data_IF_687233204188
#
_entry.id   IF_687233204188
#
_cell.length_a   1.000
_cell.length_b   1.000
_cell.length_c   1.000
_cell.angle_alpha   90.00
_cell.angle_beta   90.00
_cell.angle_gamma   90.00
#
_symmetry.space_group_name_H-M   'P 1'
#
loop_
_entity.id
_entity.type
_entity.pdbx_description
1 polymer ?
#
# COMPACT_ATOMS: atom_id res chain seq x y z
N UNK A 1 55.54 20.59 50.67
CA UNK A 1 56.49 19.48 49.41
C UNK A 1 54.93 19.37 48.55
N UNK A 2 54.55 20.48 47.35
CA UNK A 2 55.40 20.11 45.70
C UNK A 2 54.39 19.14 44.98
N UNK A 3 53.45 19.72 44.68
CA UNK A 3 53.80 19.47 43.05
C UNK A 3 53.16 18.04 42.16
N UNK A 4 52.32 18.42 40.99
CA UNK A 4 52.20 17.57 39.80
C UNK A 4 51.65 18.83 38.77
N UNK A 5 52.88 19.44 37.96
CA UNK A 5 53.90 19.00 36.98
C UNK A 5 52.41 19.02 35.74
N UNK A 6 52.56 20.60 34.91
CA UNK A 6 52.25 20.21 33.64
C UNK A 6 53.63 19.90 32.90
N UNK A 7 53.45 19.14 31.66
CA UNK A 7 54.25 19.52 29.94
C UNK A 7 53.79 18.73 29.19
N UNK A 8 53.71 19.95 27.86
CA UNK A 8 53.43 19.44 26.62
C UNK A 8 54.67 18.61 26.01
N UNK A 9 53.72 18.48 24.55
CA UNK A 9 54.93 17.81 23.58
C UNK A 9 53.98 16.95 22.91
N UNK A 10 54.40 16.85 21.67
CA UNK A 10 54.55 18.00 20.54
C UNK A 10 54.53 17.05 19.14
N UNK A 11 54.56 18.19 17.69
CA UNK A 11 54.76 18.03 17.22
C UNK A 11 55.17 19.14 15.70
N UNK A 12 55.88 19.39 15.38
CA UNK A 12 56.67 20.03 14.52
C UNK A 12 57.41 19.31 12.96
N UNK A 13 57.26 20.39 11.90
CA UNK A 13 58.00 20.03 10.62
C UNK A 13 57.42 19.11 9.44
N UNK A 14 56.70 19.67 8.75
CA UNK A 14 57.74 20.37 7.60
C UNK A 14 57.65 19.34 5.93
N UNK A 15 57.43 19.48 5.16
CA UNK A 15 57.85 20.44 3.95
C UNK A 15 56.78 21.04 2.83
N UNK A 16 58.05 22.41 2.23
CA UNK A 16 57.24 23.19 1.13
C UNK A 16 57.65 22.15 -0.06
N UNK A 17 57.11 22.17 -1.45
CA UNK A 17 56.88 21.93 -2.48
C UNK A 17 56.14 22.81 -3.74
N UNK A 18 57.44 23.99 -4.61
CA UNK A 18 56.42 24.80 -5.30
C UNK A 18 56.79 24.00 -6.62
N UNK A 19 55.65 24.39 -7.63
CA UNK A 19 55.69 25.05 -9.08
C UNK A 19 54.37 25.19 -9.22
N UNK A 20 53.76 26.23 -9.93
CA UNK A 20 54.61 26.81 -11.41
C UNK A 20 53.88 27.00 -12.12
N UNK A 21 53.06 27.95 -12.91
CA UNK A 21 53.12 28.56 -14.25
C UNK A 21 51.98 30.35 -14.13
N UNK A 22 52.52 31.34 -14.71
CA UNK A 22 51.66 32.67 -15.59
C UNK A 22 51.09 32.52 -15.82
N UNK A 23 49.94 33.56 -16.38
CA UNK A 23 49.69 34.39 -17.11
C UNK A 23 48.37 34.38 -17.75
N UNK A 24 47.89 35.94 -18.00
CA UNK A 24 48.33 37.18 -18.18
C UNK A 24 46.72 37.51 -18.58
N UNK A 25 46.58 39.41 -18.23
CA UNK A 25 45.63 39.79 -18.39
C UNK A 25 45.18 41.07 -18.01
N UNK A 26 45.81 42.24 -17.97
CA UNK A 26 45.72 43.47 -18.19
C UNK A 26 44.08 43.94 -18.77
N UNK A 27 43.62 44.81 -17.72
CA UNK A 27 42.69 45.96 -17.95
C UNK A 27 42.18 46.81 -17.33
N UNK A 28 42.91 48.22 -17.19
CA UNK A 28 42.59 49.46 -16.98
C UNK A 28 41.25 49.76 -16.28
N UNK A 29 40.91 50.48 -15.18
CA UNK A 29 40.41 51.25 -15.04
C UNK A 29 39.83 52.87 -15.98
N UNK A 30 38.71 53.09 -16.04
CA UNK A 30 37.82 54.30 -16.95
C UNK A 30 36.97 54.81 -16.00
N UNK A 31 37.20 55.76 -15.95
CA UNK A 31 36.02 57.37 -14.85
C UNK A 31 35.33 57.39 -15.97
N UNK A 32 33.79 57.17 -15.77
CA UNK A 32 32.88 57.15 -16.46
C UNK A 32 31.24 58.11 -15.72
N UNK A 33 32.02 58.66 -14.68
CA UNK A 33 30.58 59.25 -14.00
C UNK A 33 30.02 61.00 -14.95
N UNK A 34 30.48 61.34 -15.99
CA UNK A 34 30.20 62.71 -16.32
C UNK A 34 29.26 62.64 -17.33
N UNK A 35 28.97 61.85 -17.89
CA UNK A 35 27.91 61.75 -19.25
C UNK A 35 26.79 61.47 -18.66
N UNK A 36 25.94 61.77 -17.83
CA UNK A 36 24.93 61.27 -17.37
C UNK A 36 23.75 62.63 -17.17
N UNK A 37 24.63 63.92 -16.55
CA UNK A 37 24.00 64.91 -15.96
C UNK A 37 23.09 65.48 -17.11
N UNK A 38 24.37 65.37 -18.68
CA UNK A 38 24.06 66.24 -19.64
C UNK A 38 22.47 65.67 -20.58
N UNK A 39 22.42 64.69 -20.24
CA UNK A 39 21.04 64.03 -21.16
C UNK A 39 19.83 64.17 -20.28
N UNK A 40 19.71 64.63 -19.35
CA UNK A 40 18.43 65.06 -18.38
C UNK A 40 18.12 66.45 -18.72
N UNK A 41 18.27 67.39 -19.56
CA UNK A 41 18.04 68.78 -19.84
C UNK A 41 17.15 68.60 -20.78
N UNK A 42 17.30 67.56 -21.96
CA UNK A 42 16.48 67.93 -23.23
C UNK A 42 14.69 66.67 -23.41
N UNK A 43 15.08 66.47 -22.28
CA UNK A 43 13.62 65.36 -22.11
C UNK A 43 12.41 66.03 -21.67
N UNK A 44 11.65 65.39 -22.35
CA UNK A 44 9.67 66.17 -22.45
C UNK A 44 9.34 65.63 -20.35
N UNK A 45 8.12 66.18 -20.37
CA UNK A 45 8.26 66.04 -19.00
C UNK A 45 7.25 64.37 -18.51
N UNK A 46 6.84 64.09 -19.23
CA UNK A 46 6.12 62.45 -19.40
C UNK A 46 7.46 61.84 -19.40
N UNK A 47 8.57 62.01 -20.03
CA UNK A 47 9.88 61.07 -20.21
C UNK A 47 10.40 60.82 -18.21
N UNK A 48 10.00 62.06 -18.12
CA UNK A 48 11.28 62.18 -16.82
C UNK A 48 10.37 61.30 -15.91
N UNK A 49 9.03 62.10 -15.75
CA UNK A 49 7.77 60.93 -14.87
C UNK A 49 7.70 59.78 -15.33
N UNK A 50 8.16 58.88 -16.61
CA UNK A 50 8.26 57.83 -17.03
C UNK A 50 9.50 57.18 -15.93
N UNK A 51 10.81 58.04 -16.35
CA UNK A 51 11.87 57.47 -15.38
C UNK A 51 11.89 57.19 -14.30
N UNK A 52 11.46 58.31 -13.72
CA UNK A 52 11.31 58.55 -12.28
C UNK A 52 10.23 57.44 -11.55
N UNK A 53 9.12 56.83 -12.67
CA UNK A 53 8.49 55.81 -12.11
C UNK A 53 8.72 54.68 -12.33
N UNK A 54 9.84 54.44 -13.55
CA UNK A 54 10.45 52.88 -13.80
C UNK A 54 11.93 52.87 -12.61
N UNK A 55 12.41 54.50 -11.96
CA UNK A 55 13.07 53.89 -10.23
C UNK A 55 12.37 53.81 -9.52
N UNK A 56 11.66 54.16 -9.34
CA UNK A 56 10.81 54.20 -8.10
C UNK A 56 9.98 52.30 -8.21
N UNK A 57 9.66 51.93 -9.06
CA UNK A 57 9.47 50.62 -9.00
C UNK A 57 10.85 49.59 -8.88
N UNK A 58 11.60 49.99 -9.93
CA UNK A 58 13.00 49.57 -9.06
C UNK A 58 13.38 49.63 -7.36
N UNK A 59 13.33 50.33 -7.15
CA UNK A 59 13.42 50.52 -5.61
C UNK A 59 12.78 49.85 -4.71
N UNK A 60 11.28 50.31 -4.67
CA UNK A 60 10.47 49.25 -4.27
C UNK A 60 10.59 47.98 -4.18
N UNK A 61 11.00 47.29 -5.58
CA UNK A 61 11.18 45.92 -5.95
C UNK A 61 12.84 45.65 -4.98
N UNK A 62 13.72 46.82 -4.98
CA UNK A 62 14.65 46.38 -3.92
C UNK A 62 13.88 46.04 -2.53
N UNK A 63 13.20 47.08 -2.08
CA UNK A 63 12.46 46.84 -0.90
C UNK A 63 11.99 45.93 -0.26
N UNK A 64 11.43 45.38 -1.12
CA UNK A 64 10.60 44.25 -0.88
C UNK A 64 11.58 42.87 -1.08
N UNK A 65 12.50 43.05 -1.58
CA UNK A 65 13.39 41.61 -2.11
C UNK A 65 14.29 41.76 -0.92
N UNK A 66 14.76 42.67 -0.09
CA UNK A 66 15.36 42.72 1.18
C UNK A 66 14.72 43.18 2.68
N UNK A 67 13.14 43.05 2.14
CA UNK A 67 12.39 42.57 3.18
C UNK A 67 12.60 41.39 4.74
N UNK A 68 13.10 41.18 5.67
CA UNK A 68 12.89 40.37 6.17
C UNK A 68 11.49 39.94 6.57
N UNK A 69 11.30 38.67 6.22
CA UNK A 69 9.55 37.87 6.73
C UNK A 69 9.45 38.19 8.20
N UNK A 70 8.67 38.89 8.97
CA UNK A 70 8.51 38.97 10.23
C UNK A 70 7.69 37.15 10.73
N UNK A 71 7.79 36.48 10.49
CA UNK A 71 6.78 35.37 10.69
C UNK A 71 7.85 34.52 9.48
N UNK A 72 8.64 33.64 10.19
CA UNK A 72 9.63 32.35 9.81
C UNK A 72 8.71 30.87 9.08
N UNK A 73 7.76 31.49 8.34
CA UNK A 73 6.91 29.88 7.82
C UNK A 73 8.34 29.05 6.98
N UNK A 74 9.49 28.74 7.38
CA UNK A 74 10.48 27.53 6.83
C UNK A 74 9.97 26.31 7.79
N UNK A 75 9.93 24.94 7.29
CA UNK A 75 9.83 23.87 8.20
C UNK A 75 11.42 23.91 9.15
N UNK A 76 10.92 23.60 10.48
CA UNK A 76 11.77 23.27 11.29
C UNK A 76 13.07 22.62 10.84
N UNK A 77 14.34 23.24 10.96
CA UNK A 77 15.40 22.02 10.39
C UNK A 77 15.12 20.70 11.07
N UNK A 78 14.96 19.49 10.39
CA UNK A 78 15.18 17.82 10.73
C UNK A 78 16.62 17.78 11.36
N UNK A 79 16.68 17.57 12.59
CA UNK A 79 18.30 17.37 12.87
C UNK A 79 17.90 15.76 12.88
N UNK A 80 18.70 15.10 11.62
CA UNK A 80 18.71 13.65 11.28
C UNK A 80 19.53 13.46 11.90
N UNK A 81 20.49 13.39 12.37
CA UNK A 81 21.23 12.78 14.33
C UNK A 81 20.31 12.28 14.91
N UNK A 82 18.74 12.98 15.00
CA UNK A 82 18.10 12.01 16.07
C UNK A 82 16.81 10.82 15.83
N UNK A 83 17.04 10.83 13.92
CA UNK A 83 15.98 9.95 13.40
C UNK A 83 16.70 8.77 13.51
N UNK A 84 17.75 8.41 13.22
CA UNK A 84 18.86 7.55 13.29
C UNK A 84 19.95 7.50 13.95
N UNK A 85 19.93 5.98 14.72
CA UNK A 85 20.87 5.74 15.62
C UNK A 85 22.31 5.31 14.80
N UNK A 86 23.09 6.55 15.54
CA UNK A 86 24.36 6.77 14.83
C UNK A 86 25.40 5.17 14.95
N UNK A 87 24.87 4.04 15.75
CA UNK A 87 25.81 2.69 15.72
C UNK A 87 25.42 2.26 14.27
N UNK A 88 24.12 2.10 14.63
CA UNK A 88 23.66 1.55 13.11
C UNK A 88 23.62 1.65 11.30
N UNK A 89 24.32 3.25 11.29
CA UNK A 89 24.83 3.83 10.37
C UNK A 89 26.01 4.10 10.22
N UNK A 90 26.92 4.01 11.21
CA UNK A 90 28.22 3.34 11.27
C UNK A 90 28.68 1.76 10.70
N UNK A 91 27.71 1.03 11.32
CA UNK A 91 27.90 -0.57 11.06
C UNK A 91 27.37 -0.71 9.55
N UNK A 92 26.59 -0.22 8.88
CA UNK A 92 26.24 -0.43 7.63
C UNK A 92 26.94 0.29 6.73
N UNK A 93 27.67 1.38 7.19
CA UNK A 93 28.76 1.88 5.90
C UNK A 93 30.11 1.13 6.33
N UNK A 94 30.50 0.45 7.04
CA UNK A 94 31.57 -0.49 7.61
C UNK A 94 31.29 -1.70 6.52
N UNK A 95 29.94 -2.38 6.35
CA UNK A 95 29.46 -3.75 5.36
C UNK A 95 29.57 -3.16 4.32
N UNK A 96 29.49 -1.91 3.93
CA UNK A 96 29.40 -1.63 2.57
C UNK A 96 30.57 -1.27 2.04
N UNK A 97 31.79 -0.57 2.70
CA UNK A 97 33.12 -0.77 2.77
C UNK A 97 33.65 -2.11 2.50
N UNK A 98 33.36 -3.26 3.41
CA UNK A 98 34.12 -4.59 3.61
C UNK A 98 33.57 -5.02 1.81
N UNK A 99 32.14 -4.88 1.69
CA UNK A 99 31.71 -5.39 0.21
C UNK A 99 32.31 -4.83 -0.36
N UNK A 100 32.22 -3.79 -0.84
CA UNK A 100 33.51 -2.91 -1.41
C UNK A 100 34.69 -3.52 -1.88
N UNK A 101 35.20 -3.54 -0.72
CA UNK A 101 36.88 -4.51 -0.57
C UNK A 101 36.72 -5.95 -1.00
N UNK A 102 35.57 -6.75 -0.82
CA UNK A 102 35.86 -8.07 -1.17
C UNK A 102 35.71 -8.09 -2.17
N UNK A 103 34.83 -7.05 -3.26
CA UNK A 103 34.29 -7.44 -5.23
C UNK A 103 35.61 -7.37 -5.91
N UNK A 104 36.56 -6.82 -5.53
CA UNK A 104 38.02 -6.79 -6.16
C UNK A 104 38.57 -8.25 -6.05
N UNK A 105 39.02 -8.99 -5.11
CA UNK A 105 39.28 -10.07 -4.54
C UNK A 105 38.48 -11.36 -5.20
N UNK A 106 37.25 -11.14 -5.45
CA UNK A 106 36.50 -12.49 -6.06
C UNK A 106 36.39 -11.96 -7.00
N UNK A 107 36.82 -10.78 -7.63
CA UNK A 107 36.75 -10.47 -9.66
C UNK A 107 38.73 -11.02 -9.58
N UNK A 108 39.38 -11.23 -8.99
CA UNK A 108 40.75 -11.62 -8.68
C UNK A 108 40.75 -13.28 -8.94
N UNK A 109 40.07 -13.67 -8.34
CA UNK A 109 39.71 -15.01 -8.04
C UNK A 109 38.85 -15.61 -9.56
N UNK A 110 37.83 -15.20 -9.59
CA UNK A 110 37.21 -15.59 -10.82
C UNK A 110 38.04 -15.44 -11.46
N UNK A 111 38.97 -14.63 -12.08
CA UNK A 111 39.84 -14.37 -13.23
C UNK A 111 41.00 -15.59 -13.07
N UNK A 112 41.40 -15.74 -12.31
CA UNK A 112 42.15 -16.70 -12.06
C UNK A 112 41.86 -18.26 -12.10
N UNK A 113 40.58 -18.25 -11.58
CA UNK A 113 40.05 -19.31 -12.02
C UNK A 113 39.93 -19.59 -13.76
N UNK A 114 39.47 -18.66 -14.24
CA UNK A 114 39.46 -18.60 -15.85
C UNK A 114 40.33 -18.69 -16.42
N UNK A 115 41.80 -18.06 -15.97
CA UNK A 115 42.87 -17.87 -16.62
C UNK A 115 43.61 -19.27 -16.35
N UNK A 116 43.99 -19.84 -14.91
CA UNK A 116 44.54 -20.70 -14.52
C UNK A 116 44.04 -22.06 -13.83
N UNK A 117 42.53 -22.24 -14.45
CA UNK A 117 41.83 -23.45 -13.39
C UNK A 117 40.83 -23.82 -14.38
N UNK A 118 40.59 -23.64 -15.71
CA UNK A 118 40.44 -24.62 -16.49
C UNK A 118 38.59 -24.32 -16.47
N UNK A 119 37.76 -25.13 -16.98
CA UNK A 119 36.41 -25.33 -16.11
C UNK A 119 36.42 -27.10 -15.48
N UNK A 120 36.28 -27.32 -14.30
CA UNK A 120 36.44 -28.34 -13.82
C UNK A 120 35.70 -29.21 -13.98
N UNK A 121 35.97 -29.96 -15.21
CA UNK A 121 35.71 -31.41 -15.19
C UNK A 121 36.79 -32.31 -16.15
N UNK A 122 37.48 -33.30 -15.07
CA UNK A 122 37.89 -34.34 -16.08
C UNK A 122 38.84 -34.62 -17.35
N UNK A 123 40.22 -34.96 -17.26
CA UNK A 123 40.49 -35.53 -17.74
C UNK A 123 41.14 -35.09 -19.75
N UNK A 124 41.58 -34.15 -20.14
CA UNK A 124 42.44 -35.00 -21.08
C UNK A 124 43.91 -34.33 -21.91
N UNK A 125 45.11 -34.56 -21.83
CA UNK A 125 46.14 -34.28 -22.70
C UNK A 125 45.32 -34.01 -24.34
N UNK A 126 45.40 -32.78 -24.71
CA UNK A 126 45.69 -32.98 -26.27
C UNK A 126 45.28 -31.54 -26.78
N UNK A 127 46.47 -30.45 -26.55
CA UNK A 127 46.89 -28.56 -26.65
C UNK A 127 46.79 -28.76 -28.24
N UNK A 128 46.70 -29.56 -29.03
CA UNK A 128 47.09 -29.36 -30.68
C UNK A 128 45.44 -29.34 -31.76
N UNK A 129 44.69 -28.64 -31.12
CA UNK A 129 43.33 -28.49 -32.07
C UNK A 129 42.32 -27.04 -31.57
N UNK A 130 43.20 -26.25 -31.09
CA UNK A 130 42.77 -24.71 -31.50
C UNK A 130 42.53 -24.37 -32.79
N UNK A 131 41.28 -24.04 -32.97
CA UNK A 131 40.93 -22.98 -34.13
C UNK A 131 39.74 -21.74 -33.22
N UNK A 132 39.70 -21.15 -33.45
CA UNK A 132 39.18 -19.94 -33.13
C UNK A 132 37.42 -19.92 -33.99
N UNK A 133 36.93 -20.38 -32.99
CA UNK A 133 35.06 -20.39 -33.54
C UNK A 133 34.41 -19.12 -32.53
N UNK A 134 34.07 -17.88 -33.15
CA UNK A 134 33.58 -16.93 -32.13
C UNK A 134 32.03 -17.81 -31.92
N UNK A 135 32.08 -17.65 -30.62
CA UNK A 135 30.50 -18.19 -30.21
C UNK A 135 29.13 -17.55 -31.10
N UNK A 136 29.16 -16.23 -32.01
CA UNK A 136 28.59 -15.40 -32.78
C UNK A 136 27.49 -15.97 -33.56
N UNK A 137 28.01 -17.11 -34.45
CA UNK A 137 26.88 -17.97 -35.47
C UNK A 137 26.27 -18.78 -34.65
N UNK A 138 26.35 -19.47 -33.51
CA UNK A 138 26.28 -20.47 -32.42
C UNK A 138 24.97 -19.49 -32.02
N UNK A 139 25.01 -18.69 -31.29
CA UNK A 139 23.84 -17.88 -31.25
C UNK A 139 22.94 -17.20 -31.93
N UNK A 140 23.54 -16.97 -32.97
CA UNK A 140 22.64 -16.08 -33.96
C UNK A 140 21.83 -17.49 -34.34
N UNK A 141 22.18 -18.84 -34.49
CA UNK A 141 21.26 -19.81 -34.67
C UNK A 141 20.25 -19.92 -33.94
N UNK A 142 20.49 -19.68 -32.67
CA UNK A 142 19.66 -20.00 -31.04
C UNK A 142 18.92 -18.81 -31.12
N UNK A 143 19.05 -18.00 -31.61
CA UNK A 143 17.91 -16.83 -31.42
C UNK A 143 16.88 -16.66 -32.53
N UNK A 144 17.31 -16.83 -33.74
CA UNK A 144 16.48 -17.79 -35.03
C UNK A 144 15.71 -18.59 -34.55
N UNK A 145 16.23 -19.73 -34.15
CA UNK A 145 14.86 -20.84 -33.91
C UNK A 145 14.19 -19.83 -32.30
N UNK A 146 14.42 -19.48 -31.64
CA UNK A 146 13.35 -18.50 -30.69
C UNK A 146 12.57 -17.90 -31.40
N UNK A 147 13.29 -17.48 -32.27
CA UNK A 147 12.08 -16.48 -32.94
C UNK A 147 10.98 -17.33 -33.56
N UNK A 148 11.38 -18.34 -34.90
CA UNK A 148 10.35 -19.17 -35.21
C UNK A 148 9.59 -19.69 -34.07
N UNK A 149 9.82 -20.41 -33.06
CA UNK A 149 9.09 -21.09 -31.80
C UNK A 149 8.22 -20.07 -31.36
N UNK A 150 8.46 -18.79 -31.29
CA UNK A 150 7.23 -17.70 -30.91
C UNK A 150 6.62 -17.28 -31.63
N UNK A 151 6.89 -17.48 -33.33
CA UNK A 151 6.28 -17.11 -34.24
C UNK A 151 5.14 -18.09 -34.37
N UNK A 152 5.42 -19.44 -34.23
CA UNK A 152 4.74 -20.47 -34.13
C UNK A 152 3.55 -20.39 -32.68
N UNK A 153 4.08 -20.38 -32.07
CA UNK A 153 3.00 -19.87 -30.67
C UNK A 153 2.25 -19.01 -30.87
N UNK A 154 1.96 -17.62 -31.66
CA UNK A 154 1.68 -16.71 -31.96
C UNK A 154 0.44 -17.15 -33.18
N UNK A 155 1.09 -17.98 -34.17
CA UNK A 155 -0.30 -18.55 -34.98
C UNK A 155 -1.06 -19.44 -34.53
N UNK A 156 -0.35 -20.22 -33.46
CA UNK A 156 -1.51 -21.26 -32.67
C UNK A 156 -2.57 -20.09 -31.56
N UNK A 157 -2.15 -19.39 -30.86
CA UNK A 157 -3.10 -17.93 -30.33
C UNK A 157 -3.92 -16.97 -31.35
N UNK A 158 -3.62 -16.95 -32.37
CA UNK A 158 -4.19 -16.40 -33.59
C UNK A 158 -5.46 -17.54 -34.09
N UNK A 159 -5.14 -18.97 -34.20
CA UNK A 159 -6.20 -19.81 -34.52
C UNK A 159 -6.78 -20.30 -33.17
N UNK A 160 -6.45 -20.46 -32.60
CA UNK A 160 -7.66 -20.57 -31.01
C UNK A 160 -8.51 -19.83 -31.03
N UNK A 161 -10.22 -20.51 -31.65
CA UNK A 161 -11.11 -20.00 -30.98
C UNK A 161 -11.49 -19.88 -29.37
N UNK A 162 -11.80 -19.08 -28.40
CA UNK A 162 -11.68 -19.35 -27.07
C UNK A 162 -12.98 -19.96 -26.84
N UNK A 163 -12.61 -21.41 -26.23
CA UNK A 163 -13.11 -21.97 -25.92
C UNK A 163 -14.17 -21.48 -24.66
N UNK A 164 -14.48 -20.28 -24.24
CA UNK A 164 -14.64 -19.97 -23.01
C UNK A 164 -16.42 -19.53 -23.24
N UNK A 165 -17.09 -20.27 -22.24
CA UNK A 165 -18.69 -19.68 -21.95
C UNK A 165 -19.00 -18.28 -21.60
N UNK A 166 -18.30 -17.55 -21.49
CA UNK A 166 -18.53 -16.05 -21.65
C UNK A 166 -17.99 -14.91 -21.93
N UNK A 167 -17.77 -15.38 -23.04
CA UNK A 167 -17.08 -13.73 -24.07
C UNK A 167 -17.75 -12.33 -23.56
N UNK A 168 -19.09 -12.68 -23.48
CA UNK A 168 -19.90 -11.34 -23.13
C UNK A 168 -19.71 -10.51 -21.91
N UNK A 169 -19.31 -11.29 -20.51
CA UNK A 169 -18.91 -10.62 -19.68
C UNK A 169 -17.92 -10.26 -19.42
N UNK A 170 -17.08 -10.66 -19.83
CA UNK A 170 -15.25 -9.98 -20.15
C UNK A 170 -16.00 -9.00 -21.15
N UNK A 171 -16.04 -8.90 -21.75
CA UNK A 171 -16.52 -7.78 -23.09
C UNK A 171 -17.46 -7.11 -22.38
N UNK A 172 -18.50 -7.11 -21.70
CA UNK A 172 -19.07 -5.84 -20.39
C UNK A 172 -18.19 -5.35 -19.80
N UNK A 173 -17.54 -6.45 -18.97
CA UNK A 173 -16.40 -5.76 -18.36
C UNK A 173 -15.52 -4.85 -18.52
N UNK A 174 -15.01 -5.20 -19.56
CA UNK A 174 -13.88 -4.35 -20.52
C UNK A 174 -14.31 -2.84 -20.85
N UNK A 175 -15.80 -3.16 -21.19
CA UNK A 175 -16.05 -1.73 -22.11
C UNK A 175 -16.58 -0.99 -20.73
N UNK A 176 -16.85 -1.07 -19.54
CA UNK A 176 -17.72 -0.78 -18.51
C UNK A 176 -15.79 0.31 -17.69
N UNK A 177 -14.44 -0.82 -17.90
CA UNK A 177 -13.62 -0.15 -17.37
C UNK A 177 -13.06 0.67 -18.33
N UNK A 178 -13.14 0.44 -19.70
CA UNK A 178 -12.86 1.66 -20.82
C UNK A 178 -13.65 2.80 -20.42
N UNK A 179 -15.10 3.15 -20.55
CA UNK A 179 -15.53 3.83 -19.95
C UNK A 179 -15.55 4.43 -18.80
N UNK A 180 -15.04 3.73 -17.85
CA UNK A 180 -14.68 4.41 -16.19
C UNK A 180 -12.96 4.97 -16.64
N UNK A 181 -12.05 4.25 -17.52
CA UNK A 181 -10.97 5.43 -17.87
C UNK A 181 -11.10 6.36 -18.76
N UNK A 182 -11.89 6.33 -19.41
CA UNK A 182 -12.10 7.74 -20.12
C UNK A 182 -12.93 9.07 -19.41
N UNK A 183 -13.56 8.20 -18.68
CA UNK A 183 -14.61 9.53 -17.68
C UNK A 183 -13.44 9.75 -16.98
N UNK A 184 -12.06 9.02 -16.23
CA UNK A 184 -10.95 9.56 -15.28
C UNK A 184 -9.94 10.12 -16.04
N UNK A 185 -10.36 10.02 -17.60
CA UNK A 185 -8.95 10.99 -18.18
C UNK A 185 -9.64 12.21 -18.88
N UNK A 186 -11.22 12.51 -18.81
CA UNK A 186 -11.74 13.88 -19.40
C UNK A 186 -11.52 14.36 -17.91
N UNK A 187 -11.54 14.09 -17.11
CA UNK A 187 -11.87 14.84 -15.59
C UNK A 187 -10.44 14.53 -14.47
N UNK A 188 -9.60 14.99 -15.31
CA UNK A 188 -7.95 14.49 -14.06
C UNK A 188 -8.38 14.58 -13.06
N UNK A 189 -8.94 15.55 -12.41
CA UNK A 189 -8.83 16.70 -11.54
C UNK A 189 -9.45 16.74 -9.85
N UNK A 190 -10.40 15.48 -9.63
CA UNK A 190 -11.07 15.45 -9.12
C UNK A 190 -10.72 13.99 -7.67
N UNK A 191 -9.28 13.77 -7.65
CA UNK A 191 -9.00 13.38 -6.59
C UNK A 191 -8.05 14.32 -6.36
N UNK A 192 -8.66 15.32 -5.22
CA UNK A 192 -8.04 16.14 -3.94
C UNK A 192 -7.85 14.72 -3.83
N UNK A 193 -6.80 14.16 -3.32
CA UNK A 193 -5.90 13.41 -2.32
C UNK A 193 -6.24 14.26 -1.22
N UNK A 194 -7.17 13.84 -0.50
CA UNK A 194 -7.44 14.61 0.85
C UNK A 194 -6.04 14.53 1.71
N UNK A 195 -5.44 15.14 1.85
CA UNK A 195 -3.87 15.13 2.12
C UNK A 195 -4.12 14.71 3.89
N UNK A 196 -3.86 13.78 4.05
CA UNK A 196 -3.90 12.61 4.60
C UNK A 196 -3.54 14.18 6.01
N UNK A 197 -4.30 14.83 7.29
CA UNK A 197 -3.62 15.73 8.06
C UNK A 197 -2.30 14.12 8.50
N UNK A 198 -1.57 15.51 8.77
CA UNK A 198 -0.01 14.72 9.30
C UNK A 198 -1.27 14.31 11.12
N UNK A 199 -1.08 12.95 10.63
CA UNK A 199 -1.24 12.44 11.90
C UNK A 199 -0.56 12.73 13.27
N UNK A 200 -0.83 13.81 14.28
CA UNK A 200 -0.48 14.26 15.47
C UNK A 200 0.23 12.92 15.70
N UNK A 201 1.88 13.25 15.82
CA UNK A 201 2.36 11.88 16.40
C UNK A 201 1.84 11.35 18.13
N UNK A 202 0.73 10.53 17.90
CA UNK A 202 -0.09 9.77 18.45
C UNK A 202 1.22 9.35 19.53
N UNK A 203 1.73 10.13 20.65
CA UNK A 203 2.46 9.61 21.83
C UNK A 203 2.07 7.97 21.85
N UNK A 204 3.22 7.41 21.79
CA UNK A 204 3.07 5.57 22.10
C UNK A 204 2.18 5.37 23.44
N UNK A 205 1.06 5.38 23.18
CA UNK A 205 0.08 4.87 24.73
C UNK A 205 -1.10 4.11 24.69
N UNK A 206 -1.95 3.68 25.53
CA UNK A 206 -0.84 2.98 26.44
C UNK A 206 -1.22 1.00 26.10
N UNK A 207 -0.60 0.62 27.12
CA UNK A 207 -0.91 -0.91 27.43
C UNK A 207 -2.37 -1.50 26.94
N UNK A 208 -2.27 -2.76 26.47
CA UNK A 208 -3.38 -3.46 26.49
C UNK A 208 -4.70 -3.62 27.50
N UNK A 209 -4.33 -2.70 28.38
CA UNK A 209 -5.87 -2.82 29.57
C UNK A 209 -6.22 -1.72 29.09
N UNK A 210 -6.11 -0.38 28.11
CA UNK A 210 -6.62 0.69 27.87
C UNK A 210 -7.87 0.02 26.88
N UNK A 211 -6.88 -0.55 26.14
CA UNK A 211 -8.34 -1.08 24.85
C UNK A 211 -9.52 -1.68 25.67
N UNK A 212 -9.22 -3.01 26.41
CA UNK A 212 -10.21 -3.84 27.16
C UNK A 212 -10.94 -2.30 27.99
N UNK A 213 -10.38 -1.60 28.84
CA UNK A 213 -10.94 -0.51 29.67
C UNK A 213 -12.10 0.32 28.56
N UNK A 214 -11.57 0.50 27.23
CA UNK A 214 -12.71 1.33 26.62
C UNK A 214 -13.82 0.82 25.91
N UNK A 215 -13.52 -0.77 25.65
CA UNK A 215 -14.62 -1.61 25.07
C UNK A 215 -15.26 -1.51 25.77
N UNK A 216 -15.09 -2.06 27.25
CA UNK A 216 -15.91 -2.35 28.65
C UNK A 216 -16.96 -1.24 29.00
N UNK A 217 -16.34 0.42 28.64
CA UNK A 217 -16.93 1.51 29.05
C UNK A 217 -17.96 1.97 28.05
N UNK A 218 -17.38 1.77 26.28
CA UNK A 218 -18.33 1.91 25.49
C UNK A 218 -19.25 0.64 25.75
N UNK A 219 -19.42 -0.44 25.42
CA UNK A 219 -20.18 -1.56 25.90
C UNK A 219 -21.22 -0.95 26.94
N UNK A 220 -20.66 -0.79 28.46
CA UNK A 220 -21.66 -0.78 29.38
C UNK A 220 -22.30 0.67 29.36
N UNK A 221 -22.63 1.69 28.54
CA UNK A 221 -23.25 2.77 28.32
C UNK A 221 -24.65 2.22 27.55
N UNK A 222 -24.54 1.53 26.65
CA UNK A 222 -26.06 1.23 25.98
C UNK A 222 -25.97 -0.73 25.83
N UNK A 223 -26.22 -1.73 26.84
CA UNK A 223 -25.95 -2.57 26.56
C UNK A 223 -27.24 -3.17 25.75
N UNK A 224 -28.87 -2.41 25.85
CA UNK A 224 -30.34 -2.84 25.62
C UNK A 224 -30.65 -2.39 24.63
N UNK A 225 -29.96 -1.59 23.66
CA UNK A 225 -30.46 -0.39 22.58
C UNK A 225 -29.82 -1.68 21.14
N UNK A 226 -28.98 -2.30 21.26
CA UNK A 226 -28.61 -2.86 20.20
C UNK A 226 -29.01 -3.50 19.25
N UNK A 227 -29.53 -3.79 18.61
CA UNK A 227 -30.29 -4.18 17.30
C UNK A 227 -30.20 -5.60 17.47
N UNK A 228 -30.95 -6.47 17.34
CA UNK A 228 -31.22 -8.34 17.36
C UNK A 228 -31.24 -8.83 16.06
N UNK A 229 -31.05 -9.39 15.79
CA UNK A 229 -31.51 -10.35 14.09
C UNK A 229 -31.59 -11.62 14.75
N UNK A 230 -32.17 -12.31 13.81
CA UNK A 230 -32.29 -13.86 13.88
C UNK A 230 -32.07 -14.60 12.46
N UNK A 231 -31.57 -15.40 12.44
CA UNK A 231 -31.45 -16.47 11.62
C UNK A 231 -32.18 -17.91 11.69
N UNK A 232 -33.19 -18.16 10.58
CA UNK A 232 -33.80 -19.83 10.61
C UNK A 232 -32.95 -20.33 9.92
N UNK A 233 -32.25 -21.51 9.99
CA UNK A 233 -30.96 -22.40 9.37
C UNK A 233 -31.60 -23.66 8.88
N UNK A 234 -31.83 -24.13 7.40
CA UNK A 234 -32.26 -24.95 7.14
C UNK A 234 -31.55 -25.88 6.21
N UNK A 235 -31.62 -26.82 6.05
CA UNK A 235 -31.08 -28.10 5.66
C UNK A 235 -31.76 -28.67 4.53
N UNK A 236 -31.02 -27.88 3.07
CA UNK A 236 -32.04 -28.98 1.57
C UNK A 236 -32.39 -30.33 1.90
N UNK A 237 -33.40 -30.83 1.88
CA UNK A 237 -34.49 -31.90 1.31
C UNK A 237 -34.36 -32.75 2.97
N UNK A 238 -33.90 -31.69 4.00
CA UNK A 238 -34.07 -32.57 5.56
C UNK A 238 -34.81 -31.41 6.33
N UNK A 239 -34.68 -29.97 6.04
CA UNK A 239 -35.95 -29.47 7.21
C UNK A 239 -34.98 -28.79 7.67
N UNK A 240 -35.29 -28.03 9.15
CA UNK A 240 -35.31 -26.72 9.25
C UNK A 240 -33.99 -27.41 10.34
N UNK A 241 -33.28 -26.67 11.01
CA UNK A 241 -32.35 -27.13 11.69
C UNK A 241 -32.09 -26.10 13.42
N UNK A 242 -32.56 -25.49 12.76
CA UNK A 242 -33.03 -24.38 13.96
C UNK A 242 -32.62 -22.69 13.48
N UNK A 243 -33.02 -21.54 14.94
CA UNK A 243 -32.87 -20.83 15.07
C UNK A 243 -31.94 -20.23 15.41
N UNK A 244 -30.66 -18.79 15.26
CA UNK A 244 -29.68 -18.32 15.96
C UNK A 244 -30.17 -16.69 15.77
N UNK A 245 -29.99 -16.72 17.22
CA UNK A 245 -29.70 -14.56 17.13
C UNK A 245 -28.45 -14.12 17.70
N UNK A 246 -28.12 -13.13 16.91
CA UNK A 246 -27.47 -12.85 17.11
C UNK A 246 -27.64 -10.77 16.90
N UNK A 247 -26.58 -10.63 17.93
CA UNK A 247 -26.94 -8.80 18.12
C UNK A 247 -25.79 -8.04 17.47
N UNK A 248 -26.05 -6.90 17.40
CA UNK A 248 -25.39 -6.02 16.24
C UNK A 248 -24.67 -4.56 16.87
N UNK A 249 -23.26 -4.90 16.26
CA UNK A 249 -22.64 -3.57 17.36
C UNK A 249 -22.87 -2.08 17.01
N UNK A 250 -23.98 -1.55 16.80
CA UNK A 250 -24.52 -0.35 15.83
C UNK A 250 -23.66 0.83 16.70
N UNK A 251 -22.87 1.09 18.01
CA UNK A 251 -22.64 1.60 18.75
C UNK A 251 -21.33 1.90 18.16
N UNK A 252 -20.63 0.86 17.50
CA UNK A 252 -19.17 0.92 17.15
C UNK A 252 -18.98 1.13 15.10
N UNK A 253 -19.93 0.30 14.98
CA UNK A 253 -20.42 0.13 13.21
C UNK A 253 -21.74 0.39 12.91
N UNK A 254 -21.95 1.57 12.70
CA UNK A 254 -23.39 2.09 12.72
C UNK A 254 -23.34 1.59 10.74
N UNK A 255 -23.06 2.34 10.14
CA UNK A 255 -23.21 1.63 8.70
C UNK A 255 -22.94 0.57 8.52
N UNK A 256 -21.95 -0.22 8.86
CA UNK A 256 -21.82 -1.78 8.46
C UNK A 256 -23.20 -2.26 9.14
N UNK A 257 -23.69 -1.85 10.25
CA UNK A 257 -25.09 -2.49 10.78
C UNK A 257 -26.20 -2.20 9.98
N UNK A 258 -26.73 -0.73 9.44
CA UNK A 258 -27.74 -0.64 8.82
C UNK A 258 -27.32 -1.26 7.12
N UNK A 259 -26.19 -1.12 6.99
CA UNK A 259 -26.13 -2.61 6.01
C UNK A 259 -26.84 -3.73 5.97
N UNK A 260 -26.44 -4.47 6.96
CA UNK A 260 -26.90 -6.24 7.05
C UNK A 260 -28.03 -5.34 7.93
N UNK A 261 -28.82 -5.04 8.24
CA UNK A 261 -30.17 -4.79 8.46
C UNK A 261 -31.22 -4.85 7.28
N UNK A 262 -30.51 -4.05 6.34
CA UNK A 262 -31.13 -3.42 5.00
C UNK A 262 -31.62 -5.11 3.85
N UNK A 263 -30.61 -6.08 4.33
CA UNK A 263 -30.51 -6.89 3.75
C UNK A 263 -30.97 -8.19 4.59
N UNK A 264 -31.50 -8.31 5.99
CA UNK A 264 -32.04 -8.95 7.04
C UNK A 264 -33.59 -8.60 6.55
N UNK A 265 -34.18 -7.52 5.90
CA UNK A 265 -35.80 -7.50 5.96
C UNK A 265 -36.21 -8.54 5.16
N UNK A 266 -36.71 -9.54 5.10
CA UNK A 266 -37.70 -10.65 4.17
C UNK A 266 -38.74 -10.06 3.29
N UNK A 267 -38.98 -9.05 3.35
CA UNK A 267 -39.65 -8.20 2.22
C UNK A 267 -39.12 -7.09 1.28
N UNK A 268 -37.73 -6.88 1.78
CA UNK A 268 -36.76 -6.64 0.81
C UNK A 268 -36.98 -7.49 -0.71
N UNK A 269 -36.53 -6.73 -1.80
CA UNK A 269 -36.12 -7.19 -3.46
C UNK A 269 -34.85 -8.30 -2.83
N UNK A 270 -33.97 -7.72 -2.11
CA UNK A 270 -32.87 -7.98 -2.11
C UNK A 270 -32.40 -8.77 -0.54
N UNK A 271 -32.53 -10.04 0.18
CA UNK A 271 -32.78 -10.38 1.36
C UNK A 271 -31.67 -11.33 1.57
N UNK A 272 -31.41 -11.50 2.62
CA UNK A 272 -30.81 -12.43 3.02
C UNK A 272 -31.05 -14.17 3.17
N UNK A 273 -32.61 -13.73 3.59
CA UNK A 273 -33.65 -15.22 3.01
C UNK A 273 -33.44 -15.99 1.71
N UNK A 274 -33.41 -17.10 2.07
CA UNK A 274 -32.86 -18.17 0.46
C UNK A 274 -31.07 -18.92 0.68
N UNK A 275 -29.62 -17.46 1.33
CA UNK A 275 -28.92 -17.53 1.29
C UNK A 275 -28.30 -18.59 1.51
N UNK A 276 -27.54 -19.16 0.26
CA UNK A 276 -27.14 -20.49 0.68
C UNK A 276 -25.52 -20.07 1.75
N UNK A 277 -25.39 -21.17 2.56
CA UNK A 277 -24.03 -20.99 2.88
C UNK A 277 -23.02 -21.59 2.31
N UNK A 278 -21.92 -20.92 1.28
CA UNK A 278 -21.38 -21.46 -0.03
C UNK A 278 -20.02 -22.30 0.38
N UNK A 279 -19.67 -21.43 1.52
CA UNK A 279 -18.06 -21.77 2.18
C UNK A 279 -18.47 -21.87 3.60
N UNK A 280 -18.00 -23.12 4.31
CA UNK A 280 -17.73 -23.56 5.40
C UNK A 280 -16.36 -24.47 6.01
N UNK A 281 -15.23 -23.24 6.38
CA UNK A 281 -14.09 -24.15 7.05
C UNK A 281 -14.30 -24.40 8.21
N UNK A 282 -13.77 -25.79 8.28
CA UNK A 282 -14.24 -26.38 9.94
C UNK A 282 -13.52 -25.97 10.84
N UNK A 283 -13.75 -25.58 11.86
CA UNK A 283 -12.51 -24.70 12.81
C UNK A 283 -11.65 -23.23 12.15
N UNK A 284 -12.58 -22.47 11.60
CA UNK A 284 -12.34 -21.94 10.77
C UNK A 284 -13.62 -20.58 11.09
N UNK A 285 -13.92 -20.34 9.26
CA UNK A 285 -15.22 -19.91 9.72
C UNK A 285 -16.52 -20.17 8.50
N UNK A 286 -17.71 -20.19 8.62
CA UNK A 286 -18.74 -20.05 7.62
C UNK A 286 -18.45 -19.05 6.96
N UNK A 287 -19.12 -18.42 5.51
CA UNK A 287 -19.12 -17.38 4.81
C UNK A 287 -20.52 -17.86 4.30
N UNK A 288 -20.96 -16.51 3.55
CA UNK A 288 -22.88 -16.57 3.26
C UNK A 288 -23.03 -14.87 2.98
N UNK A 289 -24.08 -14.74 2.67
CA UNK A 289 -24.49 -13.69 2.57
C UNK A 289 -24.29 -12.81 1.17
N UNK A 290 -24.56 -13.79 -0.08
CA UNK A 290 -24.51 -13.13 -1.64
C UNK A 290 -25.94 -13.09 -1.46
N UNK A 291 -26.41 -11.97 -1.89
CA UNK A 291 -28.14 -11.50 -2.22
C UNK A 291 -28.27 -11.85 -3.14
N UNK A 292 -27.12 -11.41 -4.31
CA UNK A 292 -26.88 -11.28 -6.33
C UNK A 292 -27.13 -12.72 -6.38
N UNK A 293 -25.91 -13.36 -6.76
CA UNK A 293 -25.48 -15.01 -7.19
C UNK A 293 -26.36 -15.93 -6.21
N UNK A 294 -26.01 -16.04 -5.10
CA UNK A 294 -25.76 -16.90 -4.11
C UNK A 294 -24.90 -18.00 -4.17
N UNK A 295 -24.07 -17.78 -4.94
CA UNK A 295 -22.90 -18.58 -4.97
C UNK A 295 -21.47 -17.90 -4.64
N UNK A 296 -21.62 -17.02 -3.78
CA UNK A 296 -20.37 -16.59 -3.65
C UNK A 296 -19.11 -15.36 -4.18
N UNK A 297 -19.71 -15.08 -5.50
CA UNK A 297 -18.61 -14.43 -5.95
C UNK A 297 -19.64 -13.14 -6.81
N UNK A 298 -20.77 -13.24 -6.50
CA UNK A 298 -21.79 -11.63 -6.47
C UNK A 298 -21.80 -10.84 -4.99
N UNK A 299 -22.50 -9.94 -4.74
CA UNK A 299 -22.69 -8.78 -3.84
C UNK A 299 -22.88 -7.65 -4.15
N UNK A 300 -23.71 -7.12 -3.03
CA UNK A 300 -24.07 -5.73 -3.21
C UNK A 300 -23.77 -5.24 -1.84
N UNK A 301 -23.68 -3.22 -1.71
CA UNK A 301 -24.37 -2.72 -0.81
C UNK A 301 -25.58 -1.87 -0.46
N UNK A 302 -25.91 -1.80 0.43
CA UNK A 302 -27.03 -0.26 0.88
C UNK A 302 -26.65 0.75 -0.15
N UNK A 303 -25.22 1.08 0.05
CA UNK A 303 -24.66 2.12 -0.47
C UNK A 303 -23.93 2.02 -1.86
N UNK A 304 -24.34 1.40 -2.67
CA UNK A 304 -23.91 0.65 -3.81
C UNK A 304 -22.88 -0.56 -3.93
N UNK A 305 -21.92 -0.74 -4.52
CA UNK A 305 -21.38 -1.81 -4.96
C UNK A 305 -20.27 -2.25 -4.13
N UNK A 306 -19.67 -1.30 -3.35
CA UNK A 306 -19.02 -1.68 -2.16
C UNK A 306 -18.67 -0.57 -1.31
N UNK A 307 -18.79 -0.41 0.09
CA UNK A 307 -18.52 0.49 1.08
C UNK A 307 -17.05 0.32 1.82
N UNK A 308 -16.65 1.54 2.73
CA UNK A 308 -15.64 1.43 3.23
C UNK A 308 -15.15 0.65 4.56
N UNK A 309 -14.26 0.50 5.11
CA UNK A 309 -14.29 -0.06 6.17
C UNK A 309 -14.36 0.90 7.73
N UNK A 310 -14.96 0.48 8.57
CA UNK A 310 -15.29 1.51 9.48
C UNK A 310 -14.69 1.65 10.22
N UNK A 311 -14.94 0.61 11.82
CA UNK A 311 -14.16 0.78 12.65
C UNK A 311 -13.61 -0.91 12.52
N UNK A 312 -12.07 -1.21 13.32
CA UNK A 312 -11.28 -2.34 13.86
C UNK A 312 -10.87 -2.43 15.53
N UNK A 313 -11.88 -1.58 15.93
CA UNK A 313 -11.50 -1.92 17.73
C UNK A 313 -11.73 -3.18 17.69
N UNK A 314 -13.27 -3.96 17.07
CA UNK A 314 -13.62 -4.75 17.90
C UNK A 314 -12.64 -6.19 17.16
N UNK A 315 -12.43 -6.80 17.72
CA UNK A 315 -11.27 -8.25 17.46
C UNK A 315 -12.26 -9.60 16.99
N UNK A 316 -11.81 -10.15 16.72
CA UNK A 316 -12.31 -11.91 16.27
C UNK A 316 -11.36 -12.87 17.62
N UNK A 317 -11.73 -12.63 18.66
CA UNK A 317 -11.95 -12.87 19.98
C UNK A 317 -12.25 -14.12 20.13
N UNK A 318 -13.66 -14.61 20.10
CA UNK A 318 -14.29 -15.88 19.86
C UNK A 318 -14.57 -16.44 19.00
N UNK A 319 -15.54 -17.44 19.52
CA UNK A 319 -16.66 -18.18 18.50
C UNK A 319 -17.90 -17.28 18.44
N UNK A 320 -18.80 -17.17 17.33
CA UNK A 320 -19.96 -16.94 16.58
C UNK A 320 -19.84 -15.10 16.15
N UNK A 321 -18.05 -14.57 16.40
CA UNK A 321 -18.54 -13.48 15.61
C UNK A 321 -18.61 -13.41 14.63
N UNK A 322 -19.45 -12.31 14.63
CA UNK A 322 -20.22 -11.83 12.94
C UNK A 322 -18.79 -10.61 12.20
N UNK A 323 -18.27 -10.65 10.89
CA UNK A 323 -17.45 -10.04 10.39
C UNK A 323 -17.91 -9.95 9.17
N UNK A 324 -17.68 -8.55 8.30
CA UNK A 324 -17.80 -8.46 7.10
C UNK A 324 -16.58 -9.38 6.25
N UNK A 325 -17.38 -9.61 4.98
CA UNK A 325 -16.18 -10.74 4.13
C UNK A 325 -15.56 -9.44 3.02
N UNK A 326 -14.20 -9.07 2.93
CA UNK A 326 -14.15 -8.29 1.98
C UNK A 326 -12.61 -9.09 1.36
N UNK A 327 -12.22 -8.86 -0.31
CA UNK A 327 -11.15 -9.57 -0.68
C UNK A 327 -9.84 -8.48 -0.43
N UNK A 328 -10.45 -7.37 -0.87
CA UNK A 328 -9.28 -5.61 -0.80
C UNK A 328 -10.18 -5.00 0.50
N UNK A 329 -9.04 -4.38 1.43
CA UNK A 329 -9.34 -3.44 1.78
C UNK A 329 -10.52 -2.23 1.70
N UNK A 330 -11.44 -1.74 2.48
CA UNK A 330 -12.30 -1.03 2.04
C UNK A 330 -13.20 -1.12 0.83
N UNK A 331 -13.50 -2.25 0.79
CA UNK A 331 -14.24 -2.90 -0.12
C UNK A 331 -15.55 -3.95 0.37
N UNK A 332 -16.47 -3.59 1.32
CA UNK A 332 -17.71 -4.49 2.09
C UNK A 332 -18.46 -4.50 0.95
N UNK A 333 -19.03 -5.47 1.16
CA UNK A 333 -20.60 -5.67 0.41
C UNK A 333 -21.80 -6.19 1.22
N UNK A 334 -22.69 -7.32 0.78
CA UNK A 334 -23.48 -8.25 1.99
C UNK A 334 -22.62 -9.11 2.25
N UNK A 335 -21.61 -9.66 1.72
CA UNK A 335 -21.61 -11.14 2.00
C UNK A 335 -20.59 -10.91 3.32
N UNK A 336 -20.74 -11.94 4.81
CA UNK A 336 -20.41 -11.81 5.72
C UNK A 336 -19.96 -13.55 6.25
N UNK A 337 -19.02 -13.18 7.28
CA UNK A 337 -18.40 -14.74 7.67
C UNK A 337 -19.13 -14.64 9.45
N UNK A 338 -18.98 -15.67 9.71
CA UNK A 338 -19.54 -16.35 11.24
C UNK A 338 -17.96 -17.35 11.33
N UNK A 339 -17.85 -16.80 12.91
CA UNK A 339 -16.12 -17.38 13.05
C UNK A 339 -16.46 -18.93 14.32
N UNK A 340 -15.88 -20.16 13.31
CA UNK A 340 -16.25 -20.82 14.72
C UNK A 340 -15.52 -21.17 15.42
N UNK A 341 -14.14 -20.44 15.74
CA UNK A 341 -13.12 -20.14 16.59
C UNK A 341 -12.54 -18.80 16.57
N UNK A 342 -11.41 -18.28 17.58
CA UNK A 342 -10.92 -17.32 17.72
C UNK A 342 -10.05 -17.19 16.41
N UNK A 343 -10.08 -15.98 15.91
CA UNK A 343 -9.42 -15.62 14.32
C UNK A 343 -8.51 -14.33 14.04
N UNK A 344 -7.46 -14.18 15.33
CA UNK A 344 -6.41 -13.45 15.13
C UNK A 344 -5.58 -12.79 13.69
N UNK A 345 -5.75 -13.87 12.57
CA UNK A 345 -5.71 -13.65 11.44
C UNK A 345 -6.70 -12.18 10.86
N UNK A 346 -7.91 -12.25 11.05
CA UNK A 346 -8.39 -11.18 10.59
C UNK A 346 -8.49 -10.23 11.19
N UNK A 347 -7.66 -9.53 12.00
CA UNK A 347 -8.05 -8.44 13.08
C UNK A 347 -7.08 -7.43 12.34
N UNK A 348 -8.16 -6.26 12.07
CA UNK A 348 -7.34 -5.03 11.39
C UNK A 348 -7.51 -5.49 10.37
N UNK A 349 -8.09 -6.15 9.65
CA UNK A 349 -8.62 -6.02 8.08
C UNK A 349 -10.14 -6.50 8.13
N UNK A 350 -10.44 -7.22 8.92
CA UNK A 350 -12.17 -7.24 8.83
C UNK A 350 -12.69 -6.63 9.85
N UNK A 351 -13.82 -6.24 9.12
CA UNK A 351 -14.97 -5.19 9.97
C UNK A 351 -16.11 -6.45 10.85
N UNK A 352 -15.28 -6.09 12.49
CA UNK A 352 -16.50 -7.05 13.00
C UNK A 352 -17.31 -6.23 13.53
N UNK A 353 -18.68 -6.76 13.05
CA UNK A 353 -20.04 -5.97 13.45
C UNK A 353 -21.02 -6.59 13.94
N UNK A 354 -21.08 -7.93 14.88
CA UNK A 354 -22.15 -8.33 15.26
C UNK A 354 -21.11 -10.07 16.16
N UNK A 355 -21.81 -10.57 16.88
CA UNK A 355 -21.90 -11.55 17.65
C UNK A 355 -23.10 -12.47 17.91
N UNK A 356 -23.21 -13.94 17.98
CA UNK A 356 -23.64 -14.71 18.48
C UNK A 356 -24.33 -14.48 19.68
N UNK A 357 -25.39 -14.84 20.27
CA UNK A 357 -25.46 -15.04 21.28
C UNK A 357 -26.66 -16.04 21.66
N UNK A 358 -27.21 -16.48 20.54
CA UNK A 358 -28.17 -17.77 21.06
C UNK A 358 -27.92 -18.80 19.84
N UNK A 359 -28.28 -19.93 19.57
CA UNK A 359 -28.30 -21.04 18.76
C UNK A 359 -26.84 -21.27 18.33
N UNK A 360 -25.72 -21.76 19.26
CA UNK A 360 -24.74 -22.24 19.15
C UNK A 360 -24.42 -23.49 18.94
N UNK A 361 -25.49 -24.23 19.17
CA UNK A 361 -25.84 -25.96 18.37
C UNK A 361 -26.09 -25.62 17.29
N UNK A 362 -26.83 -24.60 16.61
CA UNK A 362 -26.94 -24.57 15.05
C UNK A 362 -25.63 -23.93 13.90
N UNK A 363 -25.08 -23.55 14.45
CA UNK A 363 -23.62 -23.21 14.13
C UNK A 363 -22.66 -24.31 14.44
N UNK A 364 -22.59 -25.22 15.05
CA UNK A 364 -22.11 -26.52 15.66
C UNK A 364 -22.62 -27.14 14.49
N UNK A 365 -23.67 -27.51 14.54
CA UNK A 365 -24.43 -28.46 12.74
C UNK A 365 -24.10 -27.91 11.61
N UNK A 366 -23.91 -26.46 11.37
CA UNK A 366 -23.30 -25.87 10.02
C UNK A 366 -21.61 -26.12 9.93
N UNK A 367 -21.32 -26.08 10.98
CA UNK A 367 -19.50 -26.28 11.06
C UNK A 367 -19.78 -28.05 10.58
N UNK A 368 -20.29 -29.03 11.44
CA UNK A 368 -20.24 -30.46 11.19
C UNK A 368 -20.51 -30.38 9.71
N UNK A 369 -20.99 -30.12 8.91
CA UNK A 369 -21.08 -30.46 7.65
C UNK A 369 -20.10 -29.74 6.28
N UNK A 370 -19.06 -28.55 7.10
CA UNK A 370 -18.42 -28.03 6.24
C UNK A 370 -17.08 -29.01 5.92
N UNK A 371 -15.85 -28.78 5.13
CA UNK A 371 -14.96 -29.51 5.10
C UNK A 371 -13.71 -28.54 5.18
N UNK A 372 -12.36 -29.53 5.74
CA UNK A 372 -11.34 -29.12 6.36
C UNK A 372 -10.65 -28.77 5.20
N UNK A 373 -10.87 -28.75 3.84
CA UNK A 373 -9.49 -28.80 2.95
C UNK A 373 -10.32 -27.93 1.70
N UNK A 374 -11.35 -27.91 1.02
CA UNK A 374 -12.02 -27.53 0.22
C UNK A 374 -12.80 -26.36 0.80
N UNK A 375 -13.20 -26.53 2.00
CA UNK A 375 -14.53 -25.32 2.47
C UNK A 375 -15.89 -25.38 1.75
N UNK A 376 -16.35 -26.48 0.85
CA UNK A 376 -17.62 -27.20 0.24
C UNK A 376 -18.49 -27.32 1.07
N UNK A 377 -19.70 -27.37 1.34
CA UNK A 377 -20.48 -28.21 2.59
C UNK A 377 -20.44 -29.46 1.93
N UNK A 378 -21.00 -30.42 2.56
CA UNK A 378 -21.35 -31.56 2.12
C UNK A 378 -22.72 -31.59 1.76
N UNK A 379 -23.49 -30.78 2.48
CA UNK A 379 -24.97 -30.72 2.03
C UNK A 379 -25.22 -29.35 1.84
N UNK A 380 -26.20 -29.30 1.53
CA UNK A 380 -26.66 -27.61 1.03
C UNK A 380 -27.82 -26.80 2.17
N UNK A 381 -26.70 -25.88 2.57
CA UNK A 381 -27.36 -25.59 4.14
C UNK A 381 -27.88 -23.36 3.45
N UNK A 382 -29.06 -23.25 3.89
CA UNK A 382 -29.49 -21.89 3.86
C UNK A 382 -29.90 -21.22 5.00
N UNK A 383 -30.11 -19.82 4.84
CA UNK A 383 -31.30 -19.28 5.55
C UNK A 383 -32.01 -19.21 4.95
N UNK A 384 -33.15 -20.19 5.83
CA UNK A 384 -35.06 -19.75 5.58
C UNK A 384 -35.61 -19.17 5.53
N UNK A 385 -35.37 -18.29 6.84
CA UNK A 385 -36.10 -16.80 7.26
C UNK A 385 -35.05 -16.24 7.87
N UNK A 386 -35.07 -15.01 8.11
CA UNK A 386 -34.49 -13.66 8.96
C UNK A 386 -35.24 -12.78 9.06
N UNK A 387 -34.92 -11.87 10.26
CA UNK A 387 -35.66 -10.23 10.82
C UNK A 387 -34.95 -10.21 11.56
N UNK A 388 -35.21 -8.82 11.74
CA UNK A 388 -35.03 -7.92 12.95
C UNK A 388 -35.78 -8.37 14.02
N UNK A 389 -35.29 -8.39 15.59
CA UNK A 389 -36.35 -9.00 16.74
C UNK A 389 -36.11 -7.87 17.40
#
# INVERSE_FOLDING_TARGET
MSQATTSESGQKKNSLENEGRMSSGVKSKSTRSDRGSKKLVKMTPIEREKIAWKNFIRKFMQELRNATPIVDDSPPKLNISLMYDQETLRSQQIAIQSHYNLCPEIVKLLHHINVFGGRTETFSFDYQKLQPASNFSTRRGEALQIQEANKAVKEMIKNTQPRLPRVDYYARFWKSMESYMQYNSQYPLFWKVKKKKKKETVEVGPSKTYFRQYVTEKSAKYPDKRPRVFFEISIKNVGAIGKMVAVLFSDYVPMTVKNFLAFCNPKAELTYKGCFFYLIFQNFFCKTGDVVENKGFGGTSLYGPYFGDEDHTLQHGERGILTMYNQIPNRNQCQFLITFRELKSLNGSNVVFGKIIKGFHVLESIESVGSKKTGRPKVEIYISDCDEI
#
